data_IF_163940418139
#
_entry.id   IF_163940418139
#
_cell.length_a   1.000
_cell.length_b   1.000
_cell.length_c   1.000
_cell.angle_alpha   90.00
_cell.angle_beta   90.00
_cell.angle_gamma   90.00
#
_symmetry.space_group_name_H-M   'P 1'
#
loop_
_entity.id
_entity.type
_entity.pdbx_description
1 polymer ?
#
# COMPACT_ATOMS: atom_id res chain seq x y z
N UNK A 1 46.81 -38.38 -23.74
CA UNK A 1 45.71 -38.28 -23.37
C UNK A 1 45.02 -37.13 -23.03
N UNK A 2 44.18 -36.17 -23.59
CA UNK A 2 43.94 -35.00 -23.01
C UNK A 2 42.53 -34.73 -22.67
N UNK A 3 42.40 -34.88 -21.25
CA UNK A 3 40.94 -33.93 -20.70
C UNK A 3 41.38 -33.23 -19.51
N UNK A 4 40.42 -31.94 -19.26
CA UNK A 4 41.15 -31.21 -18.38
C UNK A 4 39.88 -30.97 -17.43
N UNK A 5 40.00 -30.07 -16.48
CA UNK A 5 38.71 -29.44 -15.66
C UNK A 5 39.30 -28.41 -15.01
N UNK A 6 38.55 -27.21 -15.13
CA UNK A 6 38.83 -25.57 -15.00
C UNK A 6 38.54 -25.79 -12.78
N UNK A 7 38.76 -24.59 -12.89
CA UNK A 7 38.79 -23.94 -11.35
C UNK A 7 37.61 -23.46 -11.65
N UNK A 8 36.58 -23.47 -10.84
CA UNK A 8 35.17 -22.77 -10.43
C UNK A 8 34.93 -21.62 -9.02
N UNK A 9 35.45 -21.17 -8.96
CA UNK A 9 34.99 -20.85 -7.76
C UNK A 9 33.34 -20.11 -7.58
N UNK A 10 32.85 -20.82 -7.85
CA UNK A 10 31.35 -19.98 -7.49
C UNK A 10 30.64 -19.73 -6.20
N UNK A 11 30.89 -18.25 -6.41
CA UNK A 11 30.39 -17.43 -5.15
C UNK A 11 28.97 -17.58 -4.92
N UNK A 12 28.49 -18.32 -4.11
CA UNK A 12 27.40 -18.10 -3.53
C UNK A 12 27.16 -16.62 -3.23
N UNK A 13 26.09 -15.49 -4.35
CA UNK A 13 25.78 -14.48 -4.27
C UNK A 13 23.83 -15.11 -3.44
N UNK A 14 23.91 -15.06 -1.79
CA UNK A 14 22.56 -15.48 -1.83
C UNK A 14 21.92 -14.22 -1.58
N UNK A 15 21.81 -13.11 -2.33
CA UNK A 15 21.14 -11.74 -2.03
C UNK A 15 19.43 -12.04 -1.77
N UNK A 16 19.31 -12.28 -0.47
CA UNK A 16 18.30 -12.52 0.17
C UNK A 16 17.74 -11.40 0.25
N UNK A 17 15.89 -11.64 -1.07
CA UNK A 17 15.62 -10.21 -0.87
C UNK A 17 15.17 -10.40 0.40
N UNK A 18 15.11 -9.20 1.77
CA UNK A 18 14.74 -8.62 2.71
C UNK A 18 13.40 -8.39 2.31
N UNK A 19 12.40 -8.70 1.25
CA UNK A 19 11.45 -8.54 1.45
C UNK A 19 10.31 -8.42 2.73
N UNK A 20 10.63 -6.85 3.22
CA UNK A 20 10.17 -5.82 4.21
C UNK A 20 8.90 -6.57 4.72
N UNK A 21 8.68 -7.59 5.55
CA UNK A 21 7.57 -7.76 6.51
C UNK A 21 6.97 -7.32 6.69
N UNK A 22 6.36 -5.76 6.19
CA UNK A 22 5.73 -4.43 6.31
C UNK A 22 3.93 -5.71 6.09
N UNK A 23 3.76 -5.93 7.57
CA UNK A 23 2.48 -6.48 7.15
C UNK A 23 1.27 -6.02 6.63
N UNK A 24 0.68 -6.75 5.74
CA UNK A 24 -0.08 -5.81 4.93
C UNK A 24 -1.29 -5.42 6.17
N UNK A 25 -1.71 -3.99 6.11
CA UNK A 25 -2.18 -3.54 7.29
C UNK A 25 -3.41 -2.24 6.13
N UNK A 26 -4.24 -1.85 6.88
CA UNK A 26 -5.42 -0.88 5.59
C UNK A 26 -5.15 0.43 6.62
N UNK A 27 -5.01 1.29 5.41
CA UNK A 27 -4.51 2.56 5.80
C UNK A 27 -5.67 3.50 5.20
N UNK A 28 -5.35 4.77 5.35
CA UNK A 28 -6.20 5.62 4.74
C UNK A 28 -6.00 6.68 3.66
N UNK A 29 -4.41 6.44 3.35
CA UNK A 29 -3.69 7.14 2.69
C UNK A 29 -2.57 6.31 2.47
N UNK A 30 -2.15 6.26 0.57
CA UNK A 30 -0.60 5.49 0.26
C UNK A 30 -0.63 6.23 -0.99
N UNK A 31 0.87 5.92 -1.28
CA UNK A 31 1.27 6.91 -2.30
C UNK A 31 2.65 6.08 -2.52
N UNK A 32 3.05 5.88 -4.22
CA UNK A 32 3.76 5.42 -4.77
C UNK A 32 4.83 5.92 -4.91
N UNK A 33 5.88 5.06 -4.96
CA UNK A 33 7.42 5.97 -5.01
C UNK A 33 8.10 4.48 -6.51
N UNK A 34 8.88 5.60 -7.12
CA UNK A 34 9.93 5.08 -7.79
C UNK A 34 11.02 4.60 -6.64
N UNK A 35 11.95 3.56 -7.81
CA UNK A 35 13.39 3.23 -6.76
C UNK A 35 14.55 3.98 -6.43
N UNK A 36 14.10 5.13 -6.79
CA UNK A 36 15.32 6.13 -5.92
C UNK A 36 14.77 7.15 -4.95
N UNK A 37 13.21 6.50 -5.12
CA UNK A 37 12.58 7.02 -3.36
C UNK A 37 11.76 8.04 -4.26
N UNK A 38 11.90 8.62 -5.25
CA UNK A 38 11.05 9.93 -5.72
C UNK A 38 9.56 9.65 -5.76
N UNK A 39 8.74 10.51 -5.23
CA UNK A 39 7.18 9.93 -5.16
C UNK A 39 6.64 10.18 -6.84
N UNK A 40 5.87 9.19 -6.95
CA UNK A 40 5.45 8.72 -8.54
C UNK A 40 3.73 9.04 -8.52
N UNK A 41 3.41 10.50 -9.00
CA UNK A 41 2.36 10.92 -8.86
C UNK A 41 1.22 9.99 -9.89
N UNK A 42 1.68 9.65 -10.63
CA UNK A 42 0.78 9.40 -11.93
C UNK A 42 0.74 7.94 -11.46
N UNK A 43 1.75 7.14 -11.10
CA UNK A 43 1.15 6.04 -10.63
C UNK A 43 0.28 5.50 -9.20
N UNK A 44 0.06 7.21 -8.29
CA UNK A 44 -0.18 6.77 -7.27
C UNK A 44 -1.94 6.90 -7.83
N UNK A 45 -2.17 8.06 -8.99
CA UNK A 45 -3.60 8.40 -9.53
C UNK A 45 -4.06 7.62 -9.95
N UNK A 46 -3.34 7.02 -10.91
CA UNK A 46 -3.80 5.49 -11.47
C UNK A 46 -3.83 4.24 -10.42
N UNK A 47 -3.27 4.53 -9.91
CA UNK A 47 -3.77 2.98 -8.62
C UNK A 47 -5.23 3.43 -7.45
N UNK A 48 -5.00 4.82 -7.64
CA UNK A 48 -6.23 5.85 -6.79
C UNK A 48 -7.63 5.23 -7.93
N UNK A 49 -7.72 5.12 -9.06
CA UNK A 49 -8.59 5.34 -9.66
C UNK A 49 -9.14 3.80 -9.68
N UNK A 50 -8.43 2.20 -9.25
CA UNK A 50 -8.84 1.33 -9.02
C UNK A 50 -10.12 0.86 -8.14
N UNK A 51 -10.31 1.82 -6.96
CA UNK A 51 -11.14 1.35 -6.12
C UNK A 51 -12.69 2.92 -6.46
N UNK A 52 -13.26 2.34 -6.22
CA UNK A 52 -14.54 3.25 -6.24
C UNK A 52 -14.69 4.76 -5.77
N UNK A 53 -14.90 5.89 -7.03
CA UNK A 53 -14.81 7.44 -6.60
C UNK A 53 -15.72 7.59 -5.63
N UNK A 54 -16.30 6.79 -4.64
CA UNK A 54 -17.01 7.15 -3.44
C UNK A 54 -15.91 6.86 -1.89
N UNK A 55 -14.85 6.00 -2.64
CA UNK A 55 -14.10 5.60 -1.33
C UNK A 55 -12.99 5.81 -1.48
N UNK A 56 -12.28 6.70 -2.85
CA UNK A 56 -11.10 7.03 -2.55
C UNK A 56 -11.07 8.36 -3.61
N UNK A 57 -9.82 9.12 -3.72
CA UNK A 57 -9.65 10.21 -4.15
C UNK A 57 -8.60 10.64 -4.34
N UNK A 58 -7.59 11.11 -5.09
CA UNK A 58 -6.09 11.49 -5.27
C UNK A 58 -6.25 12.98 -4.62
N UNK A 59 -5.57 13.08 -3.66
CA UNK A 59 -5.65 14.30 -2.80
C UNK A 59 -4.19 14.92 -2.38
N UNK A 60 -3.40 16.13 -2.47
CA UNK A 60 -2.53 16.23 -1.90
C UNK A 60 -1.35 15.09 -2.94
N UNK A 61 -1.67 14.92 -3.73
CA UNK A 61 -0.60 13.90 -4.66
C UNK A 61 -0.54 12.51 -3.50
N UNK A 62 -1.92 12.01 -2.92
CA UNK A 62 -2.07 10.92 -2.22
C UNK A 62 -2.98 10.35 -2.80
N UNK A 63 -3.03 9.03 -2.91
CA UNK A 63 -4.30 8.21 -2.66
C UNK A 63 -5.30 8.51 -0.92
N UNK A 64 -6.45 9.39 -1.03
CA UNK A 64 -6.91 8.98 0.20
C UNK A 64 -8.27 8.36 0.22
N UNK A 65 -7.85 7.67 0.72
CA UNK A 65 -9.76 6.89 1.38
C UNK A 65 -10.45 8.15 2.17
N UNK A 66 -11.61 8.28 1.41
CA UNK A 66 -12.95 9.48 1.54
C UNK A 66 -14.24 8.08 2.06
N UNK A 67 -14.18 7.09 1.92
CA UNK A 67 -15.55 6.73 2.16
C UNK A 67 -15.98 6.65 3.84
N UNK A 68 -16.94 6.13 4.07
CA UNK A 68 -17.38 6.21 5.35
C UNK A 68 -16.48 5.36 6.41
N UNK A 69 -16.64 6.05 7.33
CA UNK A 69 -15.58 5.99 8.56
C UNK A 69 -16.07 4.20 9.23
N UNK A 70 -17.41 3.87 9.56
CA UNK A 70 -18.03 3.13 9.87
C UNK A 70 -18.64 1.61 9.21
N UNK A 71 -18.32 0.65 10.31
CA UNK A 71 -19.06 -0.61 10.06
C UNK A 71 -20.49 -0.65 10.62
N UNK A 72 -21.67 -0.29 9.77
CA UNK A 72 -22.90 -0.21 9.65
C UNK A 72 -23.16 -1.67 11.14
N UNK A 73 -24.19 -1.26 11.80
CA UNK A 73 -25.28 -1.99 12.38
C UNK A 73 -25.96 -3.11 12.05
N UNK A 74 -25.20 -3.43 10.76
CA UNK A 74 -26.06 -4.48 9.41
C UNK A 74 -25.03 -5.32 8.92
N UNK A 75 -24.79 -6.52 8.84
CA UNK A 75 -23.46 -7.76 8.39
C UNK A 75 -23.45 -7.15 6.66
N UNK A 76 -23.19 -5.98 6.66
CA UNK A 76 -22.88 -5.75 4.88
C UNK A 76 -22.06 -4.40 4.51
N UNK A 77 -20.77 -4.83 4.64
CA UNK A 77 -19.72 -4.18 4.00
C UNK A 77 -19.28 -2.99 4.94
N UNK A 78 -18.17 -2.69 4.57
CA UNK A 78 -16.87 -1.88 4.81
C UNK A 78 -15.60 -1.98 4.77
N UNK A 79 -14.56 -1.98 3.97
CA UNK A 79 -13.05 -2.38 4.28
C UNK A 79 -12.85 -0.64 4.23
N UNK A 80 -12.54 -0.31 5.54
CA UNK A 80 -12.15 1.25 5.85
C UNK A 80 -11.11 1.08 5.20
N UNK A 81 -10.72 1.80 4.13
CA UNK A 81 -9.15 2.04 3.78
C UNK A 81 -8.62 1.39 2.60
N UNK A 82 -7.53 1.45 2.64
CA UNK A 82 -6.48 0.83 1.33
C UNK A 82 -5.59 -0.35 2.21
N UNK A 83 -5.58 -1.73 1.73
CA UNK A 83 -4.80 -2.80 1.97
C UNK A 83 -3.09 -2.15 1.34
N UNK A 84 -1.92 -1.96 2.09
CA UNK A 84 -1.16 -1.67 1.54
C UNK A 84 0.19 -2.93 0.67
N UNK A 85 -0.70 -3.77 0.80
CA UNK A 85 -0.31 -5.04 0.10
C UNK A 85 -0.51 -4.69 -1.64
N UNK A 86 -1.98 -4.53 -1.56
CA UNK A 86 -2.82 -4.61 -2.67
C UNK A 86 -2.45 -3.55 -3.81
N UNK A 87 -2.14 -2.20 -3.00
CA UNK A 87 -1.58 -0.52 -3.48
C UNK A 87 -0.12 -1.13 -3.96
N UNK A 88 0.39 -1.73 -3.32
CA UNK A 88 1.89 -1.87 -3.33
C UNK A 88 1.40 -2.84 -5.15
N UNK A 89 0.79 -3.98 -5.58
CA UNK A 89 0.60 -4.38 -6.22
C UNK A 89 0.09 -3.84 -7.63
N UNK A 90 -1.01 -2.16 -6.97
CA UNK A 90 -1.19 -1.57 -7.83
C UNK A 90 -0.70 -0.32 -8.74
N UNK A 91 0.85 -0.13 -7.68
CA UNK A 91 1.78 1.09 -7.73
C UNK A 91 2.82 0.38 -8.84
N UNK A 92 3.02 -1.17 -8.50
CA UNK A 92 3.72 -2.00 -10.07
C UNK A 92 3.21 -1.93 -10.92
N UNK A 93 1.75 -2.38 -11.25
CA UNK A 93 0.80 -2.34 -12.34
C UNK A 93 0.92 -0.65 -13.16
N UNK A 94 0.72 0.25 -12.35
CA UNK A 94 0.93 1.19 -13.07
C UNK A 94 2.19 2.31 -13.47
N UNK A 95 3.28 1.22 -13.47
CA UNK A 95 4.67 1.73 -13.84
C UNK A 95 5.54 2.14 -12.66
N UNK A 96 4.95 2.19 -11.62
CA UNK A 96 6.09 2.67 -10.20
C UNK A 96 7.11 1.75 -10.22
N UNK A 97 8.72 1.96 -10.06
CA UNK A 97 9.83 1.05 -9.86
C UNK A 97 9.99 0.96 -8.18
N UNK A 98 9.25 1.55 -7.60
CA UNK A 98 10.08 1.35 -6.22
C UNK A 98 9.04 -0.53 -5.84
N UNK A 99 9.95 -0.93 -4.78
CA UNK A 99 8.93 -2.30 -4.19
C UNK A 99 8.09 -1.91 -3.56
N UNK A 100 7.99 -0.90 -2.58
CA UNK A 100 6.80 -0.99 -2.06
C UNK A 100 5.77 0.85 -1.88
N UNK A 101 4.90 0.61 -1.68
CA UNK A 101 4.06 1.70 -1.64
C UNK A 101 4.03 2.45 0.12
N UNK A 102 4.46 3.47 0.25
CA UNK A 102 4.21 4.48 1.34
C UNK A 102 2.68 4.58 1.93
N UNK A 103 2.20 4.29 3.02
CA UNK A 103 0.84 3.90 3.94
C UNK A 103 0.80 4.85 4.78
N UNK A 104 0.03 5.46 5.28
CA UNK A 104 -0.13 6.00 6.39
C UNK A 104 -1.37 6.47 7.12
N UNK A 105 -1.56 6.85 8.54
CA UNK A 105 -3.13 6.53 9.07
C UNK A 105 -3.42 5.09 9.25
N UNK A 106 -3.22 4.31 9.17
CA UNK A 106 -3.11 3.09 9.74
C UNK A 106 -4.52 2.73 10.88
N UNK A 107 -5.57 2.12 10.10
CA UNK A 107 -6.79 1.29 10.82
C UNK A 107 -6.64 0.46 11.42
N UNK A 108 -6.45 0.81 12.85
CA UNK A 108 -6.44 -0.45 13.79
C UNK A 108 -8.14 -1.25 14.15
N UNK A 109 -8.71 -1.89 14.12
CA UNK A 109 -9.93 -2.50 15.16
C UNK A 109 -9.59 -2.06 16.06
N UNK A 110 -9.01 -1.15 16.82
CA UNK A 110 -9.39 -0.97 18.25
C UNK A 110 -8.83 0.71 18.13
N UNK A 111 -10.19 1.57 18.12
CA UNK A 111 -10.52 2.96 19.22
C UNK A 111 -10.29 4.35 18.51
N UNK A 112 -10.93 5.18 19.27
CA UNK A 112 -12.33 5.26 19.79
C UNK A 112 -13.25 5.27 18.68
N UNK A 113 -14.55 5.09 19.47
CA UNK A 113 -15.71 5.26 18.85
C UNK A 113 -15.45 7.32 19.48
N UNK A 114 -15.53 8.18 18.17
CA UNK A 114 -16.15 9.27 18.88
C UNK A 114 -17.24 9.32 18.77
N UNK A 115 -17.40 9.81 20.68
CA UNK A 115 -19.17 9.88 21.07
C UNK A 115 -18.61 11.26 20.77
N UNK A 116 -20.33 11.76 19.44
CA UNK A 116 -20.53 13.10 18.56
C UNK A 116 -20.71 13.81 20.27
N UNK A 117 -20.48 14.06 21.18
CA UNK A 117 -21.43 14.80 22.17
C UNK A 117 -22.43 16.03 20.84
N UNK A 118 -23.78 15.41 21.80
CA UNK A 118 -24.86 15.75 21.60
C UNK A 118 -25.07 17.36 21.78
N UNK A 119 -25.10 17.59 20.88
CA UNK A 119 -25.17 19.57 20.95
C UNK A 119 -26.69 19.44 21.94
N UNK A 120 -25.98 19.82 23.09
CA UNK A 120 -26.92 20.56 23.95
C UNK A 120 -27.60 21.57 23.53
N UNK A 121 -28.80 21.97 22.97
CA UNK A 121 -29.84 22.93 22.67
C UNK A 121 -30.01 23.74 24.36
#
# INVERSE_FOLDING_TARGET
>A
MKLPTLATTGSLVLLALSQSALGCSVYRSCHCYDSDGTPNNDATETSCSHYGASDSSFIDSECKYIGPDSTGAGRSRLFPGMSNCDFRELCAQAGATGSDSSCSEKITSKGPVKVLKPNST
#
